data_IF_274652360516
#
_entry.id   IF_274652360516
#
_cell.length_a   1.000
_cell.length_b   1.000
_cell.length_c   1.000
_cell.angle_alpha   90.00
_cell.angle_beta   90.00
_cell.angle_gamma   90.00
#
_symmetry.space_group_name_H-M   'P 1'
#
loop_
_entity.id
_entity.type
_entity.pdbx_description
1 polymer ?
#
# COMPACT_ATOMS: atom_id res chain seq x y z
N UNK A 1 -4.28 4.34 -25.81
CA UNK A 1 -3.55 3.91 -25.04
C UNK A 1 -4.79 3.42 -24.08
N UNK A 2 -6.02 3.39 -24.52
CA UNK A 2 -7.36 3.60 -23.45
C UNK A 2 -8.49 2.65 -24.01
N UNK A 3 -8.17 0.81 -24.13
CA UNK A 3 -8.91 -0.03 -24.36
C UNK A 3 -8.54 -0.75 -23.35
N UNK A 4 -7.86 -0.56 -22.38
CA UNK A 4 -7.04 -1.79 -21.22
C UNK A 4 -8.44 -1.57 -20.10
N UNK A 5 -8.83 -0.37 -19.93
CA UNK A 5 -9.66 -0.17 -18.75
C UNK A 5 -10.93 0.47 -18.52
N UNK A 6 -11.64 0.09 -19.65
CA UNK A 6 -13.25 0.26 -19.72
C UNK A 6 -13.94 -0.39 -19.02
N UNK A 7 -13.90 -1.21 -18.03
CA UNK A 7 -14.91 -1.99 -17.05
C UNK A 7 -13.86 -2.85 -15.62
N UNK A 8 -12.91 -1.71 -15.12
CA UNK A 8 -11.50 -2.01 -14.10
C UNK A 8 -11.99 -1.59 -12.61
N UNK A 9 -11.83 -3.03 -11.78
CA UNK A 9 -11.80 -3.54 -10.61
C UNK A 9 -10.84 -3.16 -9.57
N UNK A 10 -10.39 -1.79 -9.08
CA UNK A 10 -9.10 -1.39 -8.34
C UNK A 10 -9.44 -1.84 -6.90
N UNK A 11 -8.74 -2.66 -6.41
CA UNK A 11 -8.27 -2.59 -5.11
C UNK A 11 -7.51 -2.19 -4.49
N UNK A 12 -7.78 -1.24 -3.22
CA UNK A 12 -7.07 -0.24 -2.81
C UNK A 12 -6.88 -0.48 -1.22
N UNK A 13 -5.88 -1.05 -0.69
CA UNK A 13 -5.30 -0.87 0.77
C UNK A 13 -4.93 -0.09 1.53
N UNK A 14 -5.01 0.09 2.75
CA UNK A 14 -4.96 1.77 3.20
C UNK A 14 -5.89 3.11 3.01
N UNK A 15 -7.11 2.59 2.31
CA UNK A 15 -7.63 3.60 1.61
C UNK A 15 -8.04 4.49 2.50
N UNK A 16 -8.26 4.28 3.66
CA UNK A 16 -8.99 5.34 4.51
C UNK A 16 -7.91 5.85 5.24
N UNK A 17 -6.33 6.16 4.85
CA UNK A 17 -5.06 6.70 5.43
C UNK A 17 -5.05 7.66 4.65
N UNK A 18 -4.09 8.71 4.93
CA UNK A 18 -4.10 9.82 4.17
C UNK A 18 -3.71 9.67 2.76
N UNK A 19 -2.42 8.81 1.99
CA UNK A 19 -2.13 9.28 1.00
C UNK A 19 -3.22 7.63 0.23
N UNK A 20 -3.88 7.06 1.02
CA UNK A 20 -4.81 6.34 0.17
C UNK A 20 -6.18 7.11 0.08
N UNK A 21 -6.60 7.69 1.15
CA UNK A 21 -7.76 8.33 1.16
C UNK A 21 -7.70 9.47 -0.89
N UNK A 22 -6.16 9.86 -0.66
CA UNK A 22 -5.90 11.14 -2.20
C UNK A 22 -6.42 10.17 -3.28
N UNK A 23 -5.71 8.98 -2.92
CA UNK A 23 -5.75 8.00 -4.63
C UNK A 23 -7.14 7.75 -4.36
N UNK A 24 -7.62 7.44 -3.55
CA UNK A 24 -9.19 6.98 -4.29
C UNK A 24 -10.09 7.95 -4.70
N UNK A 25 -9.33 9.24 -3.96
CA UNK A 25 -10.27 10.03 -4.61
C UNK A 25 -10.02 10.68 -5.99
N UNK A 26 -8.22 10.75 -6.49
CA UNK A 26 -8.19 10.92 -7.55
C UNK A 26 -8.66 10.01 -8.51
N UNK A 27 -8.74 8.76 -8.31
CA UNK A 27 -9.13 7.64 -9.03
C UNK A 27 -11.05 7.82 -9.35
N UNK A 28 -11.69 8.22 -8.41
CA UNK A 28 -13.29 8.19 -8.33
C UNK A 28 -13.50 9.53 -9.44
N UNK A 29 -12.65 10.73 -9.09
CA UNK A 29 -12.43 11.81 -10.22
C UNK A 29 -12.01 11.36 -11.40
N UNK A 30 -11.19 10.92 -11.66
CA UNK A 30 -10.55 10.48 -13.15
C UNK A 30 -11.20 9.48 -13.79
N UNK A 31 -11.82 8.59 -13.02
CA UNK A 31 -12.47 7.31 -13.63
C UNK A 31 -13.92 7.02 -12.76
N UNK A 32 -15.34 7.35 -12.92
CA UNK A 32 -16.12 7.34 -11.73
C UNK A 32 -16.58 6.32 -12.65
N UNK A 33 -16.49 5.66 -14.02
CA UNK A 33 -17.47 4.37 -14.34
C UNK A 33 -16.71 2.93 -13.85
N UNK A 34 -15.31 3.14 -13.34
CA UNK A 34 -14.49 2.15 -12.73
C UNK A 34 -15.05 2.25 -11.14
N UNK A 35 -15.18 0.51 -10.74
CA UNK A 35 -15.69 -0.11 -9.31
C UNK A 35 -14.20 -0.21 -8.75
N UNK A 36 -14.28 0.45 -7.38
CA UNK A 36 -13.70 -0.11 -6.14
C UNK A 36 -13.66 -0.72 -5.24
N UNK A 37 -12.79 -1.72 -4.40
CA UNK A 37 -12.53 -1.99 -3.29
C UNK A 37 -11.77 -1.36 -2.41
N UNK A 38 -12.03 -0.80 -0.96
CA UNK A 38 -11.20 -0.34 -0.61
C UNK A 38 -10.84 -1.59 1.24
N UNK A 39 -9.41 -1.53 1.20
CA UNK A 39 -9.24 -2.56 2.08
C UNK A 39 -8.06 -1.33 3.52
N UNK A 40 -9.29 -1.17 4.64
CA UNK A 40 -8.24 -0.66 5.84
C UNK A 40 -8.68 -1.13 7.08
N UNK A 41 -7.66 -1.10 7.80
CA UNK A 41 -7.88 -1.83 9.43
C UNK A 41 -9.13 -0.61 10.13
N UNK A 42 -8.56 0.55 9.69
CA UNK A 42 -10.10 1.75 9.83
C UNK A 42 -11.46 1.36 9.69
N UNK A 43 -12.38 1.68 10.45
CA UNK A 43 -13.97 1.81 10.23
C UNK A 43 -14.06 2.49 9.21
N UNK A 44 -15.50 2.15 8.21
CA UNK A 44 -15.61 2.74 7.19
C UNK A 44 -15.91 4.60 7.76
N UNK A 45 -15.00 5.38 6.76
CA UNK A 45 -15.64 6.86 6.83
C UNK A 45 -17.27 6.54 6.58
N UNK A 46 -18.08 7.37 7.34
CA UNK A 46 -19.63 7.77 7.48
C UNK A 46 -19.78 8.26 6.02
N UNK A 47 -19.29 9.00 4.80
CA UNK A 47 -19.34 9.70 4.16
C UNK A 47 -19.19 8.77 3.07
N UNK A 48 -18.77 6.97 2.78
CA UNK A 48 -18.39 6.34 1.91
C UNK A 48 -19.93 5.66 1.35
N UNK A 49 -20.77 6.12 0.58
CA UNK A 49 -21.70 5.94 0.40
C UNK A 49 -21.98 5.77 -0.76
N UNK A 50 -21.04 5.04 -2.09
CA UNK A 50 -20.93 5.24 -3.58
C UNK A 50 -21.28 4.03 -4.19
N UNK A 51 -22.39 3.98 -5.07
CA UNK A 51 -23.02 2.76 -5.89
C UNK A 51 -21.63 1.73 -6.20
N UNK A 52 -20.20 2.63 -6.84
CA UNK A 52 -19.26 2.24 -7.54
C UNK A 52 -18.00 1.95 -6.54
N UNK A 53 -18.62 1.91 -5.35
CA UNK A 53 -17.18 1.04 -3.95
C UNK A 53 -18.03 0.59 -2.56
N UNK A 54 -17.25 -0.61 -2.79
CA UNK A 54 -16.91 -1.52 -1.65
C UNK A 54 -16.08 -0.93 -0.60
N UNK A 55 -16.25 -1.05 0.85
CA UNK A 55 -15.57 -0.87 2.20
C UNK A 55 -15.88 -2.11 2.86
N UNK A 56 -14.23 -3.03 3.38
CA UNK A 56 -13.97 -4.03 3.53
C UNK A 56 -12.83 -3.55 4.67
N UNK A 57 -13.69 -3.70 5.75
CA UNK A 57 -12.75 -3.30 6.91
C UNK A 57 -11.83 -4.66 7.27
N UNK A 58 -10.00 -4.18 7.11
CA UNK A 58 -9.30 -5.62 7.01
C UNK A 58 -8.00 -4.97 7.34
N UNK A 59 -7.50 -5.95 8.28
CA UNK A 59 -5.88 -5.93 8.74
C UNK A 59 -5.05 -6.92 7.78
N UNK A 60 -4.33 -6.34 7.19
CA UNK A 60 -3.39 -6.91 6.51
C UNK A 60 -2.04 -7.92 6.96
N UNK A 61 -2.44 -7.78 8.07
CA UNK A 61 -1.37 -8.74 9.13
C UNK A 61 -2.41 -9.99 8.76
N UNK A 62 -3.56 -10.70 9.15
CA UNK A 62 -4.49 -11.48 8.57
C UNK A 62 -4.27 -12.13 7.49
N UNK A 63 -3.76 -13.24 6.91
CA UNK A 63 -3.57 -13.69 5.71
C UNK A 63 -5.22 -13.98 5.25
N UNK A 64 -5.87 -14.74 6.28
CA UNK A 64 -7.21 -15.46 5.81
C UNK A 64 -7.99 -14.33 5.32
N UNK A 65 -7.83 -13.24 6.37
CA UNK A 65 -8.94 -12.26 5.59
C UNK A 65 -8.25 -11.47 4.71
N UNK A 66 -7.53 -11.12 4.45
CA UNK A 66 -6.71 -10.52 2.97
C UNK A 66 -6.87 -11.33 1.47
N UNK A 67 -7.25 -13.14 2.16
CA UNK A 67 -7.30 -14.02 0.89
C UNK A 67 -8.62 -13.40 0.77
N UNK A 68 -9.57 -13.83 1.79
CA UNK A 68 -11.08 -13.80 1.72
C UNK A 68 -11.60 -12.17 0.85
N UNK A 69 -10.77 -11.13 1.29
CA UNK A 69 -11.59 -10.15 0.42
C UNK A 69 -10.87 -10.05 -0.94
N UNK A 70 -9.56 -10.24 -1.22
CA UNK A 70 -9.24 -10.46 -2.73
C UNK A 70 -10.10 -10.75 -3.70
N UNK A 71 -10.57 -12.50 -2.66
CA UNK A 71 -11.25 -13.27 -3.66
C UNK A 71 -12.77 -13.38 -3.83
N UNK A 72 -13.43 -11.99 -3.07
CA UNK A 72 -14.65 -11.44 -3.00
C UNK A 72 -14.28 -10.29 -4.29
N UNK A 73 -13.53 -9.28 -4.21
CA UNK A 73 -13.50 -8.75 -4.91
C UNK A 73 -12.84 -8.58 -6.44
N UNK A 74 -11.90 -9.70 -6.59
CA UNK A 74 -11.24 -10.37 -7.84
C UNK A 74 -11.00 -8.69 -8.84
N UNK A 75 -10.16 -8.40 -8.11
CA UNK A 75 -10.03 -6.70 -8.91
C UNK A 75 -8.80 -6.97 -10.11
N UNK A 76 -8.70 -6.48 -11.21
CA UNK A 76 -8.21 -6.22 -11.81
C UNK A 76 -6.79 -5.92 -11.76
N UNK A 77 -6.49 -4.71 -10.94
CA UNK A 77 -5.32 -4.02 -10.47
C UNK A 77 -5.53 -4.19 -8.66
N UNK A 78 -4.35 -4.05 -8.16
CA UNK A 78 -4.23 -3.63 -6.96
C UNK A 78 -3.24 -2.58 -6.57
N UNK A 79 -3.65 -1.74 -5.44
CA UNK A 79 -3.15 -0.24 -5.24
C UNK A 79 -2.55 -0.47 -3.92
N UNK A 80 -1.32 -0.70 -3.39
CA UNK A 80 -1.29 -1.37 -2.30
C UNK A 80 -0.81 0.07 -1.53
N UNK A 81 -1.67 1.05 -0.82
CA UNK A 81 -1.02 1.86 -0.25
C UNK A 81 -0.98 1.85 1.84
N UNK A 82 -0.96 0.67 2.24
CA UNK A 82 -0.94 0.49 3.59
C UNK A 82 0.11 0.06 3.92
N UNK A 83 0.76 0.86 5.15
CA UNK A 83 1.74 0.44 5.48
C UNK A 83 1.98 2.11 6.82
N UNK A 84 2.73 1.37 7.80
CA UNK A 84 3.14 2.53 8.82
C UNK A 84 4.21 2.59 8.92
N UNK A 85 4.14 4.26 9.29
CA UNK A 85 5.32 5.22 9.58
C UNK A 85 5.57 5.29 10.73
N UNK A 86 5.92 4.95 11.78
CA UNK A 86 5.82 5.77 13.58
C UNK A 86 6.07 7.24 13.31
N UNK A 87 5.26 7.88 14.45
CA UNK A 87 5.24 8.87 14.30
C UNK A 87 6.30 10.31 14.71
N UNK A 88 6.68 10.85 14.84
CA UNK A 88 7.60 12.00 15.22
C UNK A 88 9.04 11.56 14.74
N UNK A 89 9.82 11.68 16.81
CA UNK A 89 11.09 10.92 16.22
C UNK A 89 11.31 9.27 16.72
N UNK A 90 9.92 8.67 16.74
CA UNK A 90 10.03 7.44 16.55
C UNK A 90 10.46 6.64 15.29
N UNK A 91 10.10 7.40 13.74
CA UNK A 91 10.23 6.98 13.04
C UNK A 91 12.08 6.80 12.58
N UNK A 92 13.45 7.81 13.46
CA UNK A 92 14.26 7.55 13.90
C UNK A 92 15.10 6.58 14.20
N UNK A 93 13.92 5.79 14.98
CA UNK A 93 14.92 4.45 15.96
C UNK A 93 14.64 3.18 15.63
N UNK A 94 15.20 2.21 16.65
CA UNK A 94 14.79 0.81 16.12
C UNK A 94 13.56 0.43 17.23
N UNK A 95 12.82 1.53 17.61
CA UNK A 95 11.75 1.19 18.29
C UNK A 95 10.44 0.43 17.50
N UNK A 96 9.65 -0.48 17.99
CA UNK A 96 8.26 -0.72 17.55
C UNK A 96 8.63 -1.85 16.01
N UNK A 97 10.04 -1.87 16.39
CA UNK A 97 9.90 -3.12 14.66
C UNK A 97 9.13 -4.16 14.81
N UNK A 98 8.44 -5.03 15.52
CA UNK A 98 7.90 -5.89 15.24
C UNK A 98 6.33 -5.63 15.05
N UNK A 99 6.18 -4.38 15.21
CA UNK A 99 5.17 -3.50 14.86
C UNK A 99 4.74 -2.89 13.22
N UNK A 100 6.19 -2.75 12.71
CA UNK A 100 6.50 -2.18 11.57
C UNK A 100 6.68 -2.95 10.63
N UNK A 101 7.19 -4.01 11.05
CA UNK A 101 8.00 -5.28 10.02
C UNK A 101 6.31 -6.30 9.82
N UNK A 102 5.61 -6.64 10.81
CA UNK A 102 4.46 -7.34 11.01
C UNK A 102 3.22 -6.29 9.96
N UNK A 103 3.50 -4.79 10.38
CA UNK A 103 2.42 -4.60 8.06
C UNK A 103 3.42 -4.72 7.46
N UNK A 104 4.60 -3.77 7.39
CA UNK A 104 5.63 -3.34 6.34
C UNK A 104 5.77 -3.95 5.58
N UNK A 105 6.07 -5.27 6.12
CA UNK A 105 6.40 -6.75 5.43
C UNK A 105 5.74 -7.53 5.29
N UNK A 106 5.15 -8.17 6.13
CA UNK A 106 4.39 -9.80 6.56
C UNK A 106 3.26 -9.28 5.78
N UNK A 107 2.25 -7.75 6.31
CA UNK A 107 1.36 -7.49 5.28
C UNK A 107 1.20 -7.13 3.79
N UNK A 108 2.32 -6.69 3.36
CA UNK A 108 2.70 -6.67 1.78
C UNK A 108 2.62 -8.26 1.89
N UNK A 109 3.68 -9.04 1.90
CA UNK A 109 3.74 -10.16 1.73
C UNK A 109 2.47 -10.91 1.68
N UNK A 110 0.98 -10.90 2.65
CA UNK A 110 0.15 -11.41 2.66
C UNK A 110 -0.88 -11.00 1.05
N UNK A 111 -0.41 -9.70 0.77
CA UNK A 111 -1.76 -8.80 -0.26
C UNK A 111 -1.19 -9.48 -1.26
N UNK A 112 0.50 -9.36 -1.59
CA UNK A 112 0.89 -9.92 -2.87
C UNK A 112 0.59 -11.59 -3.08
N UNK A 113 0.94 -12.07 -1.93
CA UNK A 113 0.55 -13.76 -2.26
C UNK A 113 -1.31 -13.76 -2.71
N UNK A 114 -1.99 -13.10 -1.94
CA UNK A 114 -3.62 -12.77 -2.16
C UNK A 114 -3.60 -12.66 -3.57
N UNK A 115 -3.35 -11.51 -3.89
CA UNK A 115 -3.43 -10.89 -5.89
C UNK A 115 -2.97 -11.80 -6.59
N UNK A 116 -1.73 -12.39 -6.43
CA UNK A 116 -1.25 -13.66 -7.46
C UNK A 116 -2.20 -15.29 -6.40
N UNK A 117 -2.83 -15.19 -5.96
CA UNK A 117 -3.43 -16.74 -5.73
C UNK A 117 -5.04 -16.27 -6.49
N UNK A 118 -5.60 -15.26 -6.05
CA UNK A 118 -6.64 -14.90 -6.96
C UNK A 118 -7.00 -14.68 -8.62
N UNK A 119 -5.56 -14.49 -9.35
CA UNK A 119 -5.32 -15.05 -10.24
C UNK A 119 -6.05 -13.39 -11.38
N UNK A 120 -6.84 -12.66 -11.03
CA UNK A 120 -7.66 -11.65 -11.77
C UNK A 120 -6.50 -10.50 -12.10
N UNK A 121 -5.71 -10.10 -11.08
CA UNK A 121 -5.10 -8.85 -10.67
C UNK A 121 -3.49 -9.15 -11.78
N UNK A 122 -3.60 -8.01 -12.84
CA UNK A 122 -2.62 -7.79 -14.11
C UNK A 122 -1.98 -6.25 -13.62
N UNK A 123 -1.90 -5.83 -12.61
CA UNK A 123 -1.22 -4.81 -12.13
C UNK A 123 -0.96 -4.51 -10.47
N UNK A 124 0.06 -4.58 -10.18
CA UNK A 124 0.30 -4.42 -8.62
C UNK A 124 1.32 -3.12 -8.24
N UNK A 125 0.91 -1.93 -7.54
CA UNK A 125 1.47 -1.20 -7.07
C UNK A 125 1.78 -0.55 -5.79
N UNK A 126 2.62 -0.87 -5.49
CA UNK A 126 3.42 -0.88 -4.43
C UNK A 126 3.56 0.35 -3.89
N UNK A 127 3.30 1.30 -3.25
CA UNK A 127 4.00 2.22 -2.40
C UNK A 127 4.97 2.29 -1.44
N UNK A 128 6.31 2.50 -2.04
CA UNK A 128 7.42 2.65 -1.09
C UNK A 128 7.69 3.68 -0.57
N UNK A 129 9.08 4.34 -0.06
CA UNK A 129 9.83 5.25 0.09
C UNK A 129 10.78 5.78 -0.02
N UNK A 130 11.31 7.24 -0.18
CA UNK A 130 12.42 7.71 -0.65
C UNK A 130 13.50 7.04 0.56
N UNK A 131 13.40 7.01 1.75
CA UNK A 131 13.89 6.29 2.79
C UNK A 131 14.71 4.68 1.90
N UNK A 132 13.73 3.90 0.85
CA UNK A 132 14.89 3.22 0.59
C UNK A 132 16.08 3.53 -0.50
N UNK A 133 16.05 4.55 -0.52
CA UNK A 133 17.36 5.38 -1.01
C UNK A 133 18.30 5.63 -0.36
N UNK A 134 18.16 6.65 0.99
CA UNK A 134 18.99 6.89 1.97
C UNK A 134 17.60 6.93 3.35
N UNK A 135 18.47 6.82 4.29
CA UNK A 135 17.04 7.23 5.67
C UNK A 135 18.37 7.82 6.88
N UNK A 136 19.42 7.99 6.71
CA UNK A 136 20.88 8.81 7.23
C UNK A 136 20.51 10.17 6.90
N UNK A 137 20.16 11.33 7.71
CA UNK A 137 20.03 12.38 7.50
C UNK A 137 21.47 12.68 7.30
N UNK A 138 22.73 12.21 8.09
CA UNK A 138 23.92 13.27 8.10
C UNK A 138 24.30 13.04 6.43
N UNK A 139 24.03 12.33 6.04
CA UNK A 139 24.66 12.14 4.46
C UNK A 139 24.40 13.46 3.37
N UNK A 140 23.55 14.29 3.88
CA UNK A 140 23.21 15.56 2.92
C UNK A 140 21.73 14.69 1.83
N UNK A 141 20.84 15.50 1.55
CA UNK A 141 20.37 15.51 0.18
C UNK A 141 20.81 14.88 -0.77
N UNK A 142 19.95 13.72 -1.61
CA UNK A 142 20.29 12.85 -3.10
C UNK A 142 19.40 13.67 -3.92
N UNK A 143 19.61 14.67 -4.38
CA UNK A 143 18.56 15.32 -5.70
C UNK A 143 18.16 13.76 -6.56
N UNK A 144 17.31 13.72 -7.22
CA UNK A 144 17.36 12.67 -8.52
C UNK A 144 17.89 11.67 -8.49
N UNK A 145 17.51 10.93 -7.45
CA UNK A 145 18.19 9.75 -6.74
C UNK A 145 17.05 8.70 -7.78
N UNK A 146 17.48 7.87 -8.45
CA UNK A 146 17.38 6.41 -8.91
C UNK A 146 17.61 5.35 -8.46
N UNK A 147 16.94 4.42 -8.83
CA UNK A 147 16.51 3.05 -8.19
C UNK A 147 17.98 1.93 -8.53
N UNK A 148 19.09 2.44 -9.07
CA UNK A 148 19.83 1.77 -9.31
C UNK A 148 20.90 2.04 -8.76
N UNK A 149 21.12 3.49 -7.53
CA UNK A 149 21.68 3.64 -6.48
C UNK A 149 22.40 2.84 -5.53
N UNK A 150 23.14 2.79 -5.22
CA UNK A 150 23.85 1.63 -4.33
C UNK A 150 23.21 1.68 -2.94
N UNK A 151 22.78 2.68 -2.39
CA UNK A 151 22.53 2.30 -1.06
C UNK A 151 21.34 1.93 -0.78
N UNK A 152 20.57 0.66 -1.31
CA UNK A 152 19.58 0.24 -1.54
C UNK A 152 19.54 -1.21 -0.06
N UNK A 153 20.93 -1.05 0.30
CA UNK A 153 21.19 -2.15 1.51
C UNK A 153 21.72 -1.64 3.28
N UNK A 154 21.45 -0.58 3.35
CA UNK A 154 22.55 -0.06 4.80
C UNK A 154 21.23 0.90 4.62
N UNK A 155 20.57 0.56 6.03
CA UNK A 155 19.07 1.18 6.52
C UNK A 155 19.54 1.20 8.13
N UNK A 156 19.34 2.45 8.96
CA UNK A 156 19.72 3.04 10.14
C UNK A 156 18.45 2.56 10.88
N UNK A 157 17.15 2.78 10.41
CA UNK A 157 16.42 3.08 10.90
C UNK A 157 14.87 2.00 10.45
N UNK A 158 14.18 1.81 11.21
CA UNK A 158 13.46 0.21 11.66
C UNK A 158 12.02 0.97 10.19
N UNK A 159 11.70 1.98 10.17
CA UNK A 159 11.18 2.32 8.71
C UNK A 159 11.40 2.53 7.48
N UNK A 160 12.78 2.91 6.90
CA UNK A 160 13.07 2.42 6.12
C UNK A 160 14.01 0.89 5.79
N UNK A 161 14.45 -0.02 6.73
CA UNK A 161 14.49 -1.05 6.92
C UNK A 161 13.32 -2.21 6.21
N UNK A 162 12.11 -1.76 6.43
CA UNK A 162 10.75 -2.28 6.02
C UNK A 162 10.54 -1.87 5.04
N UNK A 163 11.01 -0.94 4.40
CA UNK A 163 10.55 -0.68 2.91
C UNK A 163 11.37 -1.31 1.99
N UNK A 164 12.80 -1.92 2.33
CA UNK A 164 13.84 -2.42 1.67
C UNK A 164 13.08 -3.61 1.78
N UNK A 165 12.90 -4.15 2.66
CA UNK A 165 12.21 -5.19 2.44
C UNK A 165 10.67 -5.97 2.07
N UNK A 166 9.81 -4.72 1.61
CA UNK A 166 8.59 -5.24 1.25
C UNK A 166 8.76 -4.79 -0.17
N UNK A 167 9.72 -5.06 -0.57
CA UNK A 167 9.55 -5.05 -2.27
C UNK A 167 9.51 -6.46 -2.50
#
# INVERSE_FOLDING_TARGET
MDSVLRDQHILITGGAGFLGCAIVSAFLEAHPTYTYTILDIRPAPPLLHNQNFTYLQTDIRDPIAVKEALSFARPSAVVHAAGIVPAGRARYTQRKRERVFSVNVEGTRNVLNAAREVGTVRAFVHTSSSTVVGDDLSNGDRPNAREEMEDIGRKRWVYGESKVLSR
#
